data_IF_396466231429
#
_entry.id   IF_396466231429
#
_cell.length_a   1.000
_cell.length_b   1.000
_cell.length_c   1.000
_cell.angle_alpha   90.00
_cell.angle_beta   90.00
_cell.angle_gamma   90.00
#
_symmetry.space_group_name_H-M   'P 1'
#
loop_
_entity.id
_entity.type
_entity.pdbx_description
1 polymer ?
#
# COMPACT_ATOMS: atom_id res chain seq x y z
N UNK A 1 11.01 0.27 12.63
CA UNK A 1 12.01 0.09 10.68
C UNK A 1 10.69 1.24 10.11
N UNK A 2 10.71 2.28 9.74
CA UNK A 2 9.32 2.59 8.52
C UNK A 2 10.32 2.09 7.54
N UNK A 3 9.76 1.26 6.71
CA UNK A 3 9.79 1.29 5.04
C UNK A 3 9.59 2.56 4.44
N UNK A 4 10.42 3.00 3.33
CA UNK A 4 9.93 3.89 2.61
C UNK A 4 11.11 4.67 1.85
N UNK A 5 10.68 5.14 0.50
CA UNK A 5 11.50 5.63 -0.87
C UNK A 5 11.92 6.41 0.48
N UNK A 6 13.60 6.87 -0.74
CA UNK A 6 13.71 8.56 -0.23
C UNK A 6 13.16 9.95 -0.76
N UNK A 7 13.26 11.15 -0.66
CA UNK A 7 12.87 11.86 -1.46
C UNK A 7 13.12 12.04 -2.75
N UNK A 8 12.14 11.98 -4.08
CA UNK A 8 13.02 12.11 -5.41
C UNK A 8 13.22 10.82 -6.05
N UNK A 9 13.15 9.80 -5.18
CA UNK A 9 13.08 8.21 -5.85
C UNK A 9 11.94 7.87 -6.48
N UNK A 10 12.16 7.01 -7.16
CA UNK A 10 10.80 6.44 -8.61
C UNK A 10 10.40 5.44 -7.92
N UNK A 11 9.39 4.90 -8.47
CA UNK A 11 8.85 3.19 -7.29
C UNK A 11 9.56 2.37 -8.40
N UNK A 12 9.65 1.25 -7.96
CA UNK A 12 10.59 0.14 -8.46
C UNK A 12 9.74 -0.43 -9.54
N UNK A 13 8.18 -0.49 -9.11
CA UNK A 13 7.19 -1.05 -9.96
C UNK A 13 5.93 -0.42 -10.14
N UNK A 14 5.08 -0.91 -10.53
CA UNK A 14 3.36 -0.14 -10.20
C UNK A 14 2.96 -0.77 -8.84
N UNK A 15 3.39 -1.59 -8.37
CA UNK A 15 2.89 -2.14 -6.64
C UNK A 15 3.66 -0.81 -5.79
N UNK A 16 4.53 -1.02 -6.84
CA UNK A 16 5.71 0.03 -5.32
C UNK A 16 5.37 1.33 -5.42
N UNK A 17 4.45 2.14 -6.42
CA UNK A 17 3.94 2.96 -6.93
C UNK A 17 2.34 3.23 -5.84
N UNK A 18 2.03 1.79 -5.77
CA UNK A 18 0.45 2.00 -4.71
C UNK A 18 1.33 2.43 -3.35
N UNK A 19 2.58 1.55 -2.78
CA UNK A 19 3.05 1.59 -1.61
C UNK A 19 3.63 3.26 -1.26
N UNK A 20 4.12 3.92 -2.11
CA UNK A 20 5.09 5.36 -2.56
C UNK A 20 3.84 6.18 -1.72
N UNK A 21 2.52 5.81 -2.61
CA UNK A 21 0.99 7.05 -2.65
C UNK A 21 0.52 6.61 -1.33
N UNK A 22 0.30 5.58 -0.84
CA UNK A 22 -0.04 4.98 0.80
C UNK A 22 0.94 5.70 1.78
N UNK A 23 2.22 5.46 1.62
CA UNK A 23 3.10 6.05 2.41
C UNK A 23 2.99 7.74 2.59
N UNK A 24 2.88 8.66 1.61
CA UNK A 24 2.33 10.16 1.69
C UNK A 24 1.08 10.11 1.96
N UNK A 25 0.00 9.62 1.64
CA UNK A 25 -0.95 9.28 2.49
C UNK A 25 -1.18 9.38 3.96
N UNK A 26 -0.27 8.34 4.35
CA UNK A 26 -0.52 8.05 5.91
C UNK A 26 0.35 9.52 6.87
N UNK A 27 1.92 10.01 6.12
CA UNK A 27 2.11 10.82 6.31
C UNK A 27 1.11 12.21 6.49
N UNK A 28 0.46 12.68 5.48
CA UNK A 28 -0.26 13.67 5.30
C UNK A 28 -1.56 13.86 6.19
N UNK A 29 -1.57 12.67 7.08
CA UNK A 29 -2.68 12.43 8.20
C UNK A 29 -2.04 12.07 9.28
N UNK A 30 -0.64 12.92 9.60
CA UNK A 30 -0.39 12.63 10.91
C UNK A 30 0.46 11.61 11.28
N UNK A 31 0.49 10.80 10.26
CA UNK A 31 1.10 9.56 10.17
C UNK A 31 0.32 8.34 11.24
N UNK A 32 -0.95 8.42 11.30
CA UNK A 32 -2.16 7.38 11.46
C UNK A 32 -2.40 6.74 10.21
N UNK A 33 -1.61 5.15 10.36
CA UNK A 33 -1.73 4.48 9.69
C UNK A 33 -2.81 3.34 9.91
N UNK A 34 -4.17 3.62 10.82
CA UNK A 34 -5.32 3.25 10.43
C UNK A 34 -6.14 4.33 9.72
N UNK A 35 -5.95 4.95 9.21
CA UNK A 35 -6.95 5.63 8.35
C UNK A 35 -7.35 5.27 7.43
N UNK A 36 -8.58 4.90 6.93
CA UNK A 36 -9.69 4.24 6.25
C UNK A 36 -9.31 5.03 4.75
N UNK A 37 -9.20 5.97 5.00
CA UNK A 37 -9.44 6.72 3.19
C UNK A 37 -7.70 5.87 3.10
N UNK A 38 -6.36 5.89 3.43
CA UNK A 38 -5.19 5.82 3.01
C UNK A 38 -5.13 4.13 2.82
N UNK A 39 -6.03 3.23 3.89
CA UNK A 39 -6.21 1.79 3.33
C UNK A 39 -6.53 1.71 2.33
N UNK A 40 -8.36 1.98 1.98
CA UNK A 40 -9.03 1.52 1.26
C UNK A 40 -8.46 2.50 -0.56
N UNK A 41 -7.71 3.03 -0.04
CA UNK A 41 -7.09 3.99 -1.61
C UNK A 41 -6.04 2.52 -1.96
N UNK A 42 -5.44 2.10 -1.12
CA UNK A 42 -4.42 1.31 -1.11
C UNK A 42 -4.42 -0.03 -1.49
N UNK A 43 -5.30 -0.79 -0.94
CA UNK A 43 -6.33 -1.65 -1.06
C UNK A 43 -6.74 -1.86 -3.25
N UNK A 44 -7.03 -0.57 -3.34
CA UNK A 44 -7.96 -0.32 -4.55
C UNK A 44 -6.66 -0.47 -5.56
N UNK A 45 -5.99 0.48 -5.52
CA UNK A 45 -4.22 0.21 -6.08
C UNK A 45 -3.91 -0.70 -6.24
N UNK A 46 -3.77 -1.79 -5.28
CA UNK A 46 -3.19 -3.10 -5.44
C UNK A 46 -3.78 -3.86 -6.59
N UNK A 47 -4.81 -3.65 -6.36
CA UNK A 47 -5.94 -4.58 -7.01
C UNK A 47 -5.77 -4.28 -8.76
N UNK A 48 -5.73 -3.08 -8.77
CA UNK A 48 -5.42 -2.36 -10.07
C UNK A 48 -4.12 -2.94 -10.67
N UNK A 49 -3.21 -2.75 -9.94
CA UNK A 49 -1.52 -3.37 -10.62
C UNK A 49 -2.11 -4.68 -11.01
N UNK A 50 -2.67 -5.63 -9.95
CA UNK A 50 -2.88 -7.20 -10.80
C UNK A 50 -3.70 -7.06 -11.80
N UNK A 51 -4.95 -6.43 -11.87
CA UNK A 51 -5.51 -6.27 -13.05
C UNK A 51 -5.00 -5.95 -14.14
N UNK A 52 -4.08 -4.88 -14.28
CA UNK A 52 -3.64 -4.21 -15.18
C UNK A 52 -2.58 -5.51 -16.26
N UNK A 53 -2.05 -6.83 -15.28
CA UNK A 53 -1.24 -7.73 -15.76
C UNK A 53 0.23 -7.17 -15.96
N UNK A 54 0.43 -5.71 -15.38
CA UNK A 54 1.97 -5.30 -15.14
C UNK A 54 2.43 -6.55 -15.12
N UNK A 55 3.86 -6.14 -15.17
CA UNK A 55 5.07 -6.84 -14.97
C UNK A 55 5.90 -5.94 -13.97
N UNK A 56 6.19 -7.01 -12.32
CA UNK A 56 7.03 -6.76 -11.35
C UNK A 56 8.40 -5.73 -11.99
N UNK A 57 9.63 -5.41 -11.55
CA UNK A 57 10.89 -5.28 -11.44
C UNK A 57 11.82 -6.41 -11.65
N UNK A 58 12.89 -5.93 -13.39
CA UNK A 58 13.83 -6.95 -13.10
C UNK A 58 14.64 -6.90 -12.02
N UNK A 59 14.96 -8.36 -11.54
CA UNK A 59 15.69 -9.19 -10.21
C UNK A 59 14.82 -8.80 -9.04
N UNK A 60 13.38 -8.74 -9.26
CA UNK A 60 12.63 -9.20 -7.98
C UNK A 60 12.71 -10.71 -8.16
N UNK A 61 12.88 -11.08 -6.97
CA UNK A 61 12.41 -12.60 -6.45
C UNK A 61 11.13 -12.88 -5.57
N UNK A 62 10.41 -12.05 -5.80
CA UNK A 62 8.97 -11.96 -5.12
C UNK A 62 7.59 -12.27 -6.45
N UNK A 63 7.08 -12.91 -6.05
CA UNK A 63 5.61 -12.84 -6.97
C UNK A 63 4.49 -12.02 -6.78
N UNK A 64 4.65 -11.37 -7.68
CA UNK A 64 3.83 -10.33 -7.17
C UNK A 64 2.48 -10.39 -6.76
N UNK A 65 1.50 -11.16 -7.07
CA UNK A 65 0.19 -11.71 -6.46
C UNK A 65 0.42 -12.11 -5.18
N UNK A 66 1.57 -13.00 -4.87
CA UNK A 66 1.79 -13.25 -3.79
C UNK A 66 1.80 -12.16 -2.56
N UNK A 67 2.41 -10.98 -2.69
CA UNK A 67 3.18 -9.77 -2.09
C UNK A 67 1.55 -9.27 -2.20
N UNK A 68 0.69 -8.94 -3.45
CA UNK A 68 -0.35 -8.39 -2.81
C UNK A 68 -1.07 -8.56 -2.59
N UNK A 69 -1.58 -9.90 -1.93
CA UNK A 69 -2.13 -10.82 -1.09
C UNK A 69 -1.93 -10.78 0.30
N UNK A 70 -0.33 -11.25 0.23
CA UNK A 70 -0.06 -10.86 1.92
C UNK A 70 0.21 -9.33 2.39
N UNK A 71 -0.17 -8.37 2.09
CA UNK A 71 -0.33 -6.72 1.83
C UNK A 71 -1.66 -6.42 2.29
N UNK A 72 -2.34 -7.01 1.35
CA UNK A 72 -4.10 -7.20 1.67
C UNK A 72 -5.08 -7.56 2.59
N UNK A 73 -4.41 -8.87 3.10
CA UNK A 73 -4.90 -9.34 4.39
C UNK A 73 -4.25 -7.97 5.93
N UNK A 74 -3.30 -7.31 5.79
CA UNK A 74 -2.71 -6.53 6.69
C UNK A 74 -3.71 -5.15 6.31
N UNK A 75 -3.92 -4.93 5.17
CA UNK A 75 -4.80 -3.26 5.09
C UNK A 75 -6.22 -3.37 5.28
N UNK A 76 -6.13 -4.96 4.89
CA UNK A 76 -8.03 -4.98 5.96
C UNK A 76 -8.00 -5.29 6.91
N UNK A 77 -7.04 -5.99 7.48
CA UNK A 77 -7.09 -5.55 9.51
C UNK A 77 -7.18 -4.49 9.53
N UNK A 78 -6.39 -3.71 9.10
CA UNK A 78 -6.17 -1.98 9.35
C UNK A 78 -6.96 -0.92 9.44
N UNK A 79 -7.72 -1.04 8.38
CA UNK A 79 -9.28 -0.59 7.80
C UNK A 79 -9.97 -1.00 8.79
N UNK A 80 -10.00 -2.40 9.09
CA UNK A 80 -11.61 -3.15 10.22
C UNK A 80 -11.03 -2.23 11.08
N UNK A 81 -9.49 -2.08 11.72
CA UNK A 81 -9.20 -1.61 13.31
C UNK A 81 -9.62 0.29 13.07
N UNK A 82 -9.24 0.79 12.14
CA UNK A 82 -9.66 2.11 11.76
C UNK A 82 -10.90 2.37 12.01
N UNK A 83 -12.08 1.33 11.40
CA UNK A 83 -13.58 1.41 11.87
C UNK A 83 -13.71 1.11 13.15
N UNK A 84 -13.23 0.87 13.96
CA UNK A 84 -13.20 0.17 15.40
C UNK A 84 -12.86 1.33 15.83
N UNK A 85 -11.64 2.11 15.87
CA UNK A 85 -11.08 3.29 16.43
C UNK A 85 -11.11 4.76 16.72
N UNK A 86 -11.97 4.88 15.34
CA UNK A 86 -12.16 5.88 14.79
C UNK A 86 -13.80 6.53 15.16
N UNK A 87 -14.61 5.42 15.41
CA UNK A 87 -15.88 5.45 16.27
C UNK A 87 -16.09 6.48 17.21
N UNK A 88 -16.60 7.38 17.34
CA UNK A 88 -16.65 8.80 18.80
C UNK A 88 -17.20 7.40 20.03
#
# INVERSE_FOLDING_TARGET
LLYSGCPGEKPCDGLDACCMSHDACVQAKDNDYLSQECSEKFIKCMEGFLKSGAHTFKGSTCDAGEVVEIIKVVMEAALFAGKVFHKP
#
